data_IF_140998332842
#
_entry.id   IF_140998332842
#
_cell.length_a   1.000
_cell.length_b   1.000
_cell.length_c   1.000
_cell.angle_alpha   90.00
_cell.angle_beta   90.00
_cell.angle_gamma   90.00
#
_symmetry.space_group_name_H-M   'P 1'
#
loop_
_entity.id
_entity.type
_entity.pdbx_description
1 polymer ?
#
# COMPACT_ATOMS: atom_id res chain seq x y z
N UNK A 1 -27.61 0.24 11.93
CA UNK A 1 -27.38 -0.53 10.58
C UNK A 1 -27.99 -1.26 9.77
N UNK A 2 -29.41 -1.75 9.59
CA UNK A 2 -30.20 -2.00 9.08
C UNK A 2 -31.10 -0.95 8.23
N UNK A 3 -31.03 -0.13 8.82
CA UNK A 3 -31.79 1.29 8.07
C UNK A 3 -30.89 1.51 6.36
N UNK A 4 -29.37 1.50 7.39
CA UNK A 4 -28.69 2.13 5.76
C UNK A 4 -28.29 1.05 5.33
N UNK A 5 -28.32 0.09 5.25
CA UNK A 5 -28.72 -1.10 4.24
C UNK A 5 -29.91 -1.05 3.31
N UNK A 6 -30.91 -0.78 3.85
CA UNK A 6 -32.18 -0.58 3.06
C UNK A 6 -32.12 0.80 1.83
N UNK A 7 -31.67 1.33 2.41
CA UNK A 7 -31.27 2.82 2.03
C UNK A 7 -30.76 2.23 0.36
N UNK A 8 -29.25 1.48 0.67
CA UNK A 8 -28.67 1.93 0.18
C UNK A 8 -28.68 0.68 -1.24
N UNK A 9 -29.67 -0.36 -1.37
CA UNK A 9 -30.58 -1.53 -1.84
C UNK A 9 -31.19 -0.35 -2.72
N UNK A 10 -32.02 0.06 -2.38
CA UNK A 10 -32.92 0.92 -3.31
C UNK A 10 -32.84 2.04 -4.39
N UNK A 11 -31.45 2.81 -3.88
CA UNK A 11 -30.92 3.31 -5.16
C UNK A 11 -30.45 3.09 -6.34
N UNK A 12 -29.43 1.29 -5.61
CA UNK A 12 -28.89 0.69 -6.97
C UNK A 12 -30.42 -0.26 -8.03
N UNK A 13 -31.36 -0.82 -7.40
CA UNK A 13 -32.98 -0.84 -8.59
C UNK A 13 -33.33 0.22 -8.97
N UNK A 14 -32.86 1.28 -8.66
CA UNK A 14 -33.67 2.70 -9.24
C UNK A 14 -32.27 3.06 -10.36
N UNK A 15 -31.63 2.68 -10.27
CA UNK A 15 -29.89 3.00 -11.21
C UNK A 15 -30.42 1.67 -12.26
N UNK A 16 -30.60 0.86 -11.79
CA UNK A 16 -30.37 -0.39 -13.02
C UNK A 16 -31.71 -0.04 -14.15
N UNK A 17 -32.55 0.60 -12.93
CA UNK A 17 -34.14 0.69 -13.59
C UNK A 17 -34.17 2.21 -14.82
N UNK A 18 -33.24 2.81 -14.26
CA UNK A 18 -33.16 4.20 -15.22
C UNK A 18 -31.99 3.84 -16.58
N UNK A 19 -31.17 3.26 -16.13
CA UNK A 19 -29.93 2.78 -17.05
C UNK A 19 -30.87 1.42 -18.39
N UNK A 20 -31.87 0.96 -17.19
CA UNK A 20 -32.10 -0.51 -18.40
C UNK A 20 -33.73 0.84 -19.50
N UNK A 21 -34.23 1.28 -18.75
CA UNK A 21 -35.12 1.61 -19.83
C UNK A 21 -34.79 3.01 -20.87
N UNK A 22 -33.13 3.47 -20.34
CA UNK A 22 -33.30 4.89 -21.11
C UNK A 22 -31.86 4.35 -22.08
N UNK A 23 -30.94 3.13 -22.36
CA UNK A 23 -30.04 2.68 -23.01
C UNK A 23 -30.95 1.63 -23.85
N UNK A 24 -30.24 1.32 -25.19
CA UNK A 24 -30.48 0.94 -26.14
C UNK A 24 -30.27 -0.70 -25.91
N UNK A 25 -29.13 -0.60 -25.16
CA UNK A 25 -28.02 -1.42 -25.13
C UNK A 25 -28.35 -2.17 -23.61
N UNK A 26 -27.69 -3.91 -23.79
CA UNK A 26 -28.56 -4.54 -22.71
C UNK A 26 -27.82 -4.11 -20.89
N UNK A 27 -28.64 -3.96 -20.32
CA UNK A 27 -28.00 -3.62 -18.88
C UNK A 27 -27.71 -5.27 -18.34
N UNK A 28 -26.12 -5.41 -18.14
CA UNK A 28 -25.55 -6.40 -17.23
C UNK A 28 -25.26 -6.34 -15.48
N UNK A 29 -25.58 -7.15 -14.80
CA UNK A 29 -24.84 -6.97 -13.38
C UNK A 29 -23.85 -8.14 -13.12
N UNK A 30 -22.94 -7.55 -12.19
CA UNK A 30 -21.55 -8.77 -12.20
C UNK A 30 -21.73 -8.18 -10.32
N UNK A 31 -21.83 -9.22 -9.52
CA UNK A 31 -22.04 -9.54 -8.33
C UNK A 31 -21.12 -10.50 -7.80
N UNK A 32 -21.14 -10.50 -5.92
CA UNK A 32 -20.29 -11.07 -5.55
C UNK A 32 -21.62 -11.83 -4.53
N UNK A 33 -21.92 -12.86 -4.38
CA UNK A 33 -22.54 -13.78 -2.78
C UNK A 33 -22.24 -13.21 -1.69
N UNK A 34 -23.40 -13.33 -0.71
CA UNK A 34 -23.04 -12.70 0.73
C UNK A 34 -23.21 -14.48 1.56
N UNK A 35 -22.88 -14.44 2.69
CA UNK A 35 -22.51 -15.57 3.55
C UNK A 35 -23.73 -16.47 3.52
N UNK A 36 -24.89 -15.66 3.66
CA UNK A 36 -26.59 -16.29 3.79
C UNK A 36 -27.51 -15.75 2.37
N UNK A 37 -27.11 -17.16 2.03
CA UNK A 37 -27.52 -17.38 0.31
C UNK A 37 -29.28 -17.13 0.56
N UNK A 38 -29.88 -16.79 1.48
CA UNK A 38 -31.50 -16.21 1.41
C UNK A 38 -31.43 -14.77 0.74
N UNK A 39 -30.02 -14.14 1.52
CA UNK A 39 -29.83 -12.82 1.47
C UNK A 39 -29.41 -12.56 -0.54
N UNK A 40 -28.08 -13.50 -0.91
CA UNK A 40 -27.82 -13.83 -2.10
C UNK A 40 -28.73 -13.43 -2.80
N UNK A 41 -30.24 -14.57 -2.85
CA UNK A 41 -31.33 -14.76 -3.69
C UNK A 41 -32.25 -13.44 -3.85
N UNK A 42 -32.07 -13.06 -2.50
CA UNK A 42 -33.30 -11.84 -2.74
C UNK A 42 -32.25 -10.64 -3.51
N UNK A 43 -31.00 -10.21 -3.36
CA UNK A 43 -30.76 -9.51 -3.74
C UNK A 43 -30.64 -9.55 -5.34
N UNK A 44 -30.01 -10.30 -5.53
CA UNK A 44 -30.11 -11.07 -7.10
C UNK A 44 -31.35 -10.53 -8.03
N UNK A 45 -32.62 -11.57 -7.08
CA UNK A 45 -33.82 -11.36 -7.52
C UNK A 45 -34.30 -9.81 -7.99
N UNK A 46 -34.06 -8.94 -6.74
CA UNK A 46 -33.94 -7.54 -7.26
C UNK A 46 -33.49 -6.64 -8.14
N UNK A 47 -31.81 -7.03 -8.20
CA UNK A 47 -31.38 -7.08 -9.51
C UNK A 47 -31.57 -7.32 -10.73
N UNK A 48 -33.08 -8.65 -10.99
CA UNK A 48 -33.76 -8.95 -12.02
C UNK A 48 -34.84 -8.13 -12.68
N UNK A 49 -35.88 -7.32 -11.55
CA UNK A 49 -36.72 -7.26 -10.93
C UNK A 49 -36.82 -5.47 -11.57
N UNK A 50 -35.15 -5.18 -11.65
CA UNK A 50 -35.01 -3.66 -11.43
C UNK A 50 -34.90 -3.62 -13.30
N UNK A 51 -34.19 -4.88 -14.07
CA UNK A 51 -34.24 -4.80 -15.34
C UNK A 51 -32.87 -5.20 -16.10
N UNK A 52 -31.80 -5.80 -14.75
CA UNK A 52 -30.58 -6.54 -14.62
C UNK A 52 -31.10 -7.25 -16.65
N UNK A 53 -30.43 -7.56 -17.49
CA UNK A 53 -30.79 -8.39 -18.44
C UNK A 53 -29.92 -9.57 -18.40
N UNK A 54 -28.62 -9.76 -17.83
CA UNK A 54 -27.73 -11.10 -17.72
C UNK A 54 -27.20 -10.38 -16.01
N UNK A 55 -26.85 -11.95 -15.20
CA UNK A 55 -26.23 -11.62 -14.19
C UNK A 55 -24.97 -12.76 -14.26
N UNK A 56 -23.90 -11.87 -13.89
CA UNK A 56 -22.80 -12.63 -13.83
C UNK A 56 -22.58 -12.80 -11.95
N UNK A 57 -22.02 -13.81 -11.96
CA UNK A 57 -22.20 -14.27 -10.59
C UNK A 57 -20.85 -14.71 -9.85
N UNK A 58 -20.04 -13.87 -8.79
CA UNK A 58 -18.64 -14.38 -8.28
C UNK A 58 -18.90 -15.31 -7.21
N UNK A 59 -18.80 -16.30 -6.93
CA UNK A 59 -19.09 -17.17 -6.03
C UNK A 59 -18.46 -17.10 -4.72
N UNK A 60 -17.79 -16.19 -4.71
CA UNK A 60 -17.20 -15.45 -3.20
C UNK A 60 -17.78 -14.37 -3.02
N UNK A 61 -17.33 -14.38 -1.58
CA UNK A 61 -18.02 -12.89 -0.14
C UNK A 61 -16.69 -12.18 -0.98
N UNK A 62 -17.70 -11.00 -0.08
CA UNK A 62 -16.65 -9.37 -0.53
C UNK A 62 -15.21 -9.55 0.54
N UNK A 63 -15.24 -10.64 1.23
CA UNK A 63 -14.30 -10.70 2.53
C UNK A 63 -13.55 -11.41 2.03
N UNK A 64 -13.93 -12.79 1.01
CA UNK A 64 -12.65 -13.27 0.38
C UNK A 64 -11.64 -12.61 -1.12
N UNK A 65 -10.98 -12.09 -0.31
CA UNK A 65 -9.95 -11.41 -1.24
C UNK A 65 -8.44 -11.63 -0.81
N UNK A 66 -7.03 -11.29 -1.75
CA UNK A 66 -6.20 -11.41 -1.67
C UNK A 66 -5.32 -12.56 -1.16
N UNK A 67 -4.93 -12.92 0.22
CA UNK A 67 -4.54 -14.28 0.71
C UNK A 67 -5.52 -14.90 0.92
N UNK A 68 -6.90 -14.16 1.28
CA UNK A 68 -8.38 -15.04 1.40
C UNK A 68 -9.48 -15.03 0.52
N UNK A 69 -8.53 -15.67 -0.64
CA UNK A 69 -9.17 -16.07 -1.77
C UNK A 69 -10.10 -17.35 -1.50
N UNK A 70 -9.49 -17.88 -1.20
CA UNK A 70 -10.29 -19.37 -1.64
C UNK A 70 -10.95 -19.45 -2.61
N UNK A 71 -11.80 -20.98 -2.10
CA UNK A 71 -12.26 -21.59 -3.27
C UNK A 71 -13.96 -20.94 -3.70
N UNK A 72 -14.51 -20.50 -4.94
CA UNK A 72 -15.84 -19.86 -5.15
C UNK A 72 -16.84 -21.14 -5.18
N UNK A 73 -17.71 -21.15 -4.18
CA UNK A 73 -18.65 -21.45 -4.13
C UNK A 73 -20.00 -21.99 -5.11
N UNK A 74 -19.51 -22.93 -5.86
CA UNK A 74 -20.44 -23.10 -7.15
C UNK A 74 -22.33 -23.40 -6.87
N UNK A 75 -22.12 -23.71 -5.58
CA UNK A 75 -23.57 -23.84 -4.94
C UNK A 75 -24.85 -22.74 -4.96
N UNK A 76 -24.17 -21.70 -4.73
CA UNK A 76 -24.79 -20.49 -4.79
C UNK A 76 -25.25 -20.37 -6.42
N UNK A 77 -24.53 -20.32 -6.99
CA UNK A 77 -24.59 -20.21 -8.67
C UNK A 77 -25.90 -20.84 -9.01
N UNK A 78 -25.60 -22.20 -8.62
CA UNK A 78 -26.65 -23.18 -9.33
C UNK A 78 -28.16 -22.92 -9.09
N UNK A 79 -28.04 -22.64 -7.43
CA UNK A 79 -29.22 -22.46 -6.79
C UNK A 79 -29.68 -21.07 -7.31
N UNK A 80 -28.95 -19.90 -7.51
CA UNK A 80 -29.81 -18.50 -8.43
C UNK A 80 -30.13 -19.14 -9.93
N UNK A 81 -29.18 -20.00 -10.34
CA UNK A 81 -29.49 -20.79 -12.06
C UNK A 81 -30.79 -21.26 -12.00
N UNK A 82 -31.62 -21.46 -10.53
CA UNK A 82 -32.72 -22.19 -10.56
C UNK A 82 -33.55 -21.17 -10.46
N UNK A 83 -33.40 -20.12 -9.66
CA UNK A 83 -34.32 -19.33 -9.42
C UNK A 83 -34.83 -18.04 -10.16
N UNK A 84 -34.14 -17.85 -10.98
CA UNK A 84 -33.54 -16.35 -11.62
C UNK A 84 -34.05 -16.89 -13.28
N UNK A 85 -34.88 -16.14 -14.19
CA UNK A 85 -35.49 -16.54 -15.43
C UNK A 85 -33.94 -15.51 -16.47
N UNK A 86 -33.53 -14.91 -15.89
CA UNK A 86 -32.37 -13.82 -16.81
C UNK A 86 -30.80 -15.03 -16.83
N UNK A 87 -30.48 -15.22 -18.33
CA UNK A 87 -29.12 -15.66 -18.45
C UNK A 87 -27.78 -15.07 -16.97
N UNK A 88 -27.28 -16.17 -16.48
CA UNK A 88 -26.62 -16.15 -15.43
C UNK A 88 -25.58 -16.64 -16.01
N UNK A 89 -24.54 -16.20 -15.34
CA UNK A 89 -22.41 -16.08 -15.97
C UNK A 89 -22.38 -16.48 -14.61
N UNK A 90 -21.55 -17.80 -14.53
CA UNK A 90 -20.76 -18.02 -13.18
C UNK A 90 -19.04 -17.44 -13.31
N UNK A 91 -18.37 -16.89 -12.05
CA UNK A 91 -17.06 -16.36 -12.01
C UNK A 91 -16.57 -16.72 -10.93
N UNK A 92 -15.31 -17.16 -10.90
CA UNK A 92 -14.35 -17.72 -9.93
C UNK A 92 -14.03 -18.99 -9.88
N UNK A 93 -12.62 -19.55 -9.90
CA UNK A 93 -12.23 -20.61 -9.51
C UNK A 93 -11.85 -21.36 -11.27
N UNK A 94 -12.76 -20.96 -12.62
CA UNK A 94 -11.86 -20.99 -13.99
C UNK A 94 -10.60 -20.70 -14.25
N UNK A 95 -9.75 -21.75 -15.13
CA UNK A 95 -8.14 -21.41 -14.98
C UNK A 95 -8.21 -22.44 -16.46
N UNK A 96 -8.82 -23.44 -16.88
CA UNK A 96 -8.48 -24.34 -18.03
C UNK A 96 -10.22 -23.94 -19.09
N UNK A 97 -10.09 -24.95 -19.81
CA UNK A 97 -11.03 -24.56 -20.91
C UNK A 97 -12.06 -25.90 -20.02
N UNK A 98 -11.13 -27.18 -19.52
CA UNK A 98 -11.90 -28.31 -18.47
C UNK A 98 -12.79 -27.51 -17.22
N UNK A 99 -12.26 -26.55 -16.80
CA UNK A 99 -13.25 -25.86 -15.55
C UNK A 99 -14.02 -25.22 -16.50
N UNK A 100 -14.56 -24.68 -17.22
CA UNK A 100 -15.16 -24.17 -18.01
C UNK A 100 -16.76 -25.20 -17.81
N UNK A 101 -16.46 -26.21 -18.82
CA UNK A 101 -16.79 -27.27 -18.98
C UNK A 101 -17.71 -28.01 -17.62
N UNK A 102 -16.65 -28.36 -16.88
CA UNK A 102 -17.49 -28.76 -15.47
C UNK A 102 -18.04 -27.43 -14.63
N UNK A 103 -17.72 -26.67 -14.51
CA UNK A 103 -18.17 -25.21 -13.95
C UNK A 103 -20.17 -25.44 -14.84
N UNK A 104 -20.41 -25.82 -16.22
CA UNK A 104 -21.37 -25.27 -16.42
C UNK A 104 -22.02 -26.81 -16.37
N UNK A 105 -21.49 -27.98 -16.24
CA UNK A 105 -21.96 -28.99 -16.42
C UNK A 105 -22.72 -28.99 -14.65
N UNK A 106 -21.87 -28.47 -13.51
CA UNK A 106 -21.95 -28.78 -12.33
C UNK A 106 -23.63 -27.73 -11.74
N UNK A 107 -22.96 -26.67 -12.79
CA UNK A 107 -24.42 -25.28 -12.04
C UNK A 107 -25.02 -25.05 -13.14
N UNK A 108 -25.62 -25.47 -14.31
CA UNK A 108 -26.56 -25.48 -15.37
C UNK A 108 -26.42 -23.67 -15.88
N UNK A 109 -25.62 -23.01 -15.38
CA UNK A 109 -25.33 -21.86 -16.25
C UNK A 109 -25.27 -21.27 -17.88
N UNK A 110 -25.28 -20.26 -18.26
CA UNK A 110 -25.41 -20.05 -19.69
C UNK A 110 -23.91 -19.78 -20.07
N UNK A 111 -23.04 -20.00 -19.07
CA UNK A 111 -22.12 -19.26 -19.63
C UNK A 111 -20.80 -19.04 -18.02
N UNK A 112 -19.90 -18.82 -18.68
CA UNK A 112 -19.08 -18.88 -17.42
C UNK A 112 -17.99 -17.39 -18.02
N UNK A 113 -17.23 -16.43 -16.92
CA UNK A 113 -16.42 -15.84 -16.86
C UNK A 113 -15.62 -15.80 -15.78
N UNK A 114 -14.02 -15.71 -16.64
CA UNK A 114 -13.05 -15.73 -15.73
C UNK A 114 -11.97 -14.68 -16.42
N UNK A 115 -11.35 -14.36 -15.07
CA UNK A 115 -10.43 -13.35 -15.08
C UNK A 115 -9.14 -13.22 -14.37
N UNK A 116 -8.51 -14.28 -13.80
CA UNK A 116 -7.62 -14.38 -13.26
C UNK A 116 -6.55 -15.40 -14.00
N UNK A 117 -7.53 -16.58 -14.98
CA UNK A 117 -6.74 -17.40 -15.96
C UNK A 117 -6.05 -16.76 -17.16
N UNK A 118 -7.52 -16.13 -17.42
CA UNK A 118 -6.58 -15.30 -18.68
C UNK A 118 -5.61 -14.48 -18.80
N UNK A 119 -5.33 -13.98 -17.38
CA UNK A 119 -4.06 -12.88 -17.27
C UNK A 119 -2.43 -14.17 -17.24
N UNK A 120 -2.97 -15.27 -17.14
CA UNK A 120 -1.70 -15.92 -17.16
C UNK A 120 -1.79 -17.32 -18.13
N UNK A 121 -2.58 -17.23 -18.95
CA UNK A 121 -3.10 -18.01 -20.28
C UNK A 121 -3.53 -17.40 -20.84
N UNK A 122 -3.83 -16.23 -22.02
CA UNK A 122 -4.55 -15.47 -22.67
C UNK A 122 -4.99 -16.43 -23.47
N UNK A 123 -4.57 -17.07 -24.46
CA UNK A 123 -5.34 -18.60 -25.13
C UNK A 123 -6.15 -19.71 -24.78
N UNK A 124 -6.60 -18.83 -22.81
CA UNK A 124 -7.50 -20.07 -22.26
C UNK A 124 -8.64 -20.64 -23.24
N UNK A 125 -9.29 -20.16 -23.58
CA UNK A 125 -10.41 -20.35 -24.57
C UNK A 125 -10.23 -21.64 -25.57
N UNK A 126 -8.99 -21.10 -25.91
CA UNK A 126 -8.58 -22.54 -27.22
C UNK A 126 -8.39 -23.60 -27.04
N UNK A 127 -7.64 -23.40 -25.04
CA UNK A 127 -8.02 -25.05 -25.10
C UNK A 127 -6.24 -25.13 -24.88
N UNK A 128 -5.29 -24.43 -25.60
CA UNK A 128 -4.03 -24.49 -25.35
C UNK A 128 -3.25 -23.78 -24.80
N UNK A 129 -2.11 -24.67 -24.59
CA UNK A 129 -0.86 -23.68 -23.40
C UNK A 129 0.45 -23.45 -24.21
N UNK A 130 0.23 -22.33 -25.27
CA UNK A 130 1.14 -21.97 -26.24
C UNK A 130 2.28 -21.15 -25.10
N UNK A 131 3.51 -20.42 -26.25
CA UNK A 131 4.61 -20.69 -25.15
C UNK A 131 3.81 -18.91 -25.04
N UNK A 132 4.69 -18.77 -23.93
CA UNK A 132 4.51 -17.29 -22.95
C UNK A 132 5.31 -16.10 -23.73
N UNK A 133 6.16 -16.02 -24.69
CA UNK A 133 6.42 -15.53 -25.30
C UNK A 133 6.14 -15.37 -26.28
N UNK A 134 5.09 -16.51 -27.05
CA UNK A 134 4.78 -15.91 -28.17
C UNK A 134 3.30 -15.17 -27.83
N UNK A 135 2.51 -15.90 -26.98
CA UNK A 135 1.34 -14.56 -26.29
C UNK A 135 1.90 -13.02 -26.03
N UNK A 136 3.02 -13.07 -25.17
CA UNK A 136 3.50 -11.47 -24.98
C UNK A 136 4.10 -11.12 -26.49
N UNK A 137 4.46 -11.46 -27.44
CA UNK A 137 4.58 -10.86 -28.66
C UNK A 137 3.47 -10.19 -29.21
N UNK A 138 2.48 -11.33 -29.57
CA UNK A 138 1.21 -10.79 -29.96
C UNK A 138 0.62 -9.39 -29.03
N UNK A 139 0.49 -9.81 -27.86
CA UNK A 139 0.12 -8.98 -26.66
C UNK A 139 0.77 -7.24 -27.23
N UNK A 140 2.19 -7.22 -27.47
CA UNK A 140 2.90 -6.09 -27.87
C UNK A 140 3.17 -5.46 -28.86
N UNK A 141 2.79 -6.47 -30.18
CA UNK A 141 2.17 -5.94 -31.34
C UNK A 141 1.23 -4.64 -31.66
N UNK A 142 -0.38 -5.67 -30.18
CA UNK A 142 -1.15 -5.09 -30.46
C UNK A 142 -1.37 -3.99 -29.44
N UNK A 143 -0.33 -3.43 -28.36
CA UNK A 143 0.08 -2.14 -27.76
C UNK A 143 0.71 -1.53 -28.93
N UNK A 144 1.42 -1.85 -30.10
CA UNK A 144 1.79 -0.75 -30.81
C UNK A 144 0.95 -0.53 -31.45
N UNK A 145 -0.29 -1.25 -31.95
CA UNK A 145 -1.48 -1.21 -32.42
C UNK A 145 -2.44 0.35 -31.27
N UNK A 146 -2.51 -0.12 -30.19
CA UNK A 146 -3.37 0.44 -29.32
C UNK A 146 -2.61 0.30 -28.04
N UNK A 147 -1.89 2.12 -27.77
CA UNK A 147 -0.95 2.44 -26.85
C UNK A 147 -1.84 2.44 -25.49
N UNK A 148 -1.27 1.57 -24.52
CA UNK A 148 -1.63 1.44 -23.20
C UNK A 148 -0.66 1.82 -22.28
N UNK A 149 -0.73 2.13 -20.86
CA UNK A 149 -0.22 2.50 -20.30
C UNK A 149 0.71 2.06 -19.55
N UNK A 150 2.20 2.18 -19.60
CA UNK A 150 3.24 1.50 -19.53
C UNK A 150 2.90 0.15 -17.83
N UNK A 151 2.35 0.61 -16.52
CA UNK A 151 2.28 -0.42 -15.65
C UNK A 151 1.04 -1.04 -16.25
N UNK A 152 0.56 -0.95 -17.02
CA UNK A 152 -0.58 -2.07 -17.54
C UNK A 152 0.11 -3.33 -17.92
N UNK A 153 1.11 -3.07 -19.17
CA UNK A 153 2.16 -3.38 -20.04
C UNK A 153 2.81 -4.56 -19.07
N UNK A 154 3.50 -3.79 -18.27
CA UNK A 154 4.33 -4.51 -17.37
C UNK A 154 3.78 -5.20 -16.39
N UNK A 155 1.84 -4.93 -15.99
CA UNK A 155 1.22 -6.21 -15.35
C UNK A 155 0.70 -6.96 -15.73
N UNK A 156 0.52 -6.83 -17.23
CA UNK A 156 0.15 -8.25 -18.10
C UNK A 156 1.57 -9.12 -18.24
N UNK A 157 2.59 -8.45 -18.53
CA UNK A 157 3.71 -9.48 -18.99
C UNK A 157 4.21 -10.16 -17.16
N UNK A 158 4.02 -9.64 -15.76
CA UNK A 158 4.23 -10.17 -15.23
C UNK A 158 3.60 -11.32 -14.81
N UNK A 159 2.51 -11.23 -15.49
CA UNK A 159 1.45 -12.36 -15.50
C UNK A 159 1.47 -13.49 -16.28
N UNK A 160 1.52 -13.18 -17.61
CA UNK A 160 1.83 -14.04 -19.00
C UNK A 160 3.23 -14.79 -18.25
N UNK A 161 4.49 -14.13 -17.72
CA UNK A 161 5.52 -14.83 -17.63
C UNK A 161 6.21 -15.51 -16.42
N UNK A 162 5.03 -15.32 -15.41
CA UNK A 162 4.94 -15.81 -14.32
C UNK A 162 5.65 -16.74 -13.79
N UNK A 163 5.39 -17.96 -14.17
CA UNK A 163 6.48 -18.93 -14.04
C UNK A 163 7.87 -18.60 -14.40
N UNK A 164 8.20 -18.62 -15.26
CA UNK A 164 9.62 -18.12 -16.02
C UNK A 164 10.01 -17.08 -15.14
N UNK A 165 9.35 -16.05 -14.19
CA UNK A 165 10.20 -14.66 -13.25
C UNK A 165 10.36 -15.12 -11.94
N UNK A 166 9.58 -16.26 -11.58
CA UNK A 166 9.96 -17.37 -9.85
C UNK A 166 11.04 -17.72 -10.13
N UNK A 167 11.62 -18.41 -11.53
CA UNK A 167 13.06 -19.31 -11.84
C UNK A 167 13.96 -18.60 -11.11
N UNK A 168 15.06 -18.96 -10.40
CA UNK A 168 16.09 -18.13 -9.62
C UNK A 168 17.09 -17.57 -10.58
N UNK A 169 16.74 -18.61 -11.50
CA UNK A 169 17.97 -18.23 -12.80
C UNK A 169 17.76 -17.08 -13.58
N UNK A 170 16.36 -16.69 -13.36
CA UNK A 170 15.39 -15.62 -14.44
C UNK A 170 15.56 -14.36 -13.48
N UNK A 171 16.00 -13.98 -12.24
CA UNK A 171 16.59 -13.17 -11.39
C UNK A 171 16.58 -11.30 -11.75
N UNK A 172 17.84 -11.60 -13.03
CA UNK A 172 17.94 -10.58 -13.91
C UNK A 172 17.13 -10.10 -14.65
N UNK A 173 16.69 -11.22 -15.49
CA UNK A 173 15.34 -10.47 -16.08
C UNK A 173 14.18 -10.31 -15.65
N UNK A 174 14.23 -10.61 -14.39
CA UNK A 174 12.91 -10.13 -13.87
C UNK A 174 13.29 -8.70 -13.58
N UNK A 175 14.71 -8.33 -12.89
CA UNK A 175 14.63 -6.82 -12.78
C UNK A 175 14.61 -6.16 -13.83
N UNK A 176 15.19 -6.06 -14.85
CA UNK A 176 14.98 -5.97 -15.91
C UNK A 176 13.85 -5.67 -16.41
N UNK A 177 12.80 -6.64 -16.88
CA UNK A 177 11.33 -6.12 -16.85
C UNK A 177 10.82 -5.52 -15.66
N UNK A 178 10.87 -5.78 -14.61
CA UNK A 178 10.67 -4.14 -13.53
C UNK A 178 11.04 -3.28 -13.88
N UNK A 179 12.24 -2.84 -14.62
CA UNK A 179 12.73 -1.37 -14.74
C UNK A 179 12.53 -0.88 -16.56
N UNK A 180 12.13 -2.09 -17.04
CA UNK A 180 11.48 -1.22 -18.16
C UNK A 180 10.63 -0.22 -18.58
N UNK A 181 10.97 0.86 -19.28
CA UNK A 181 10.20 2.06 -19.32
C UNK A 181 9.08 2.20 -20.76
N UNK A 182 9.92 1.27 -21.97
CA UNK A 182 9.14 1.53 -23.27
C UNK A 182 8.74 -0.13 -23.98
N UNK A 183 7.94 0.18 -25.11
CA UNK A 183 7.75 -1.19 -25.79
C UNK A 183 8.60 -1.95 -26.25
N UNK A 184 9.91 -1.91 -26.91
CA UNK A 184 10.99 -2.20 -27.16
C UNK A 184 11.93 -2.52 -26.07
N UNK A 185 11.89 -2.13 -24.94
CA UNK A 185 12.65 -2.76 -23.61
C UNK A 185 11.41 -4.19 -23.12
N UNK A 186 10.70 -4.10 -23.43
CA UNK A 186 9.59 -4.91 -22.72
C UNK A 186 9.76 -6.20 -23.86
N UNK A 187 9.94 -6.08 -25.47
CA UNK A 187 9.78 -6.82 -26.23
C UNK A 187 11.63 -7.46 -26.42
N UNK A 188 12.74 -6.56 -25.81
CA UNK A 188 13.91 -7.14 -25.50
C UNK A 188 13.89 -8.24 -23.92
N UNK A 189 13.04 -8.10 -23.32
CA UNK A 189 13.22 -8.83 -22.10
C UNK A 189 12.50 -10.22 -22.64
N UNK A 190 11.62 -10.04 -23.52
CA UNK A 190 10.70 -11.12 -24.00
C UNK A 190 11.31 -11.97 -25.17
N UNK A 191 12.25 -11.60 -26.08
CA UNK A 191 13.05 -12.46 -26.75
C UNK A 191 14.48 -12.52 -26.04
N UNK A 192 14.83 -12.88 -25.61
CA UNK A 192 15.63 -12.77 -24.01
C UNK A 192 15.52 -14.16 -23.65
N UNK A 193 14.16 -14.14 -22.90
CA UNK A 193 13.13 -15.37 -22.17
C UNK A 193 12.84 -16.31 -24.08
N UNK A 194 12.79 -15.49 -24.70
CA UNK A 194 12.28 -16.82 -26.01
C UNK A 194 13.93 -17.48 -26.38
N UNK A 195 14.85 -16.70 -26.39
CA UNK A 195 16.05 -17.48 -27.18
C UNK A 195 16.58 -18.12 -25.59
N UNK A 196 16.49 -18.05 -24.56
CA UNK A 196 16.92 -18.69 -23.26
C UNK A 196 16.00 -20.36 -23.20
N UNK A 197 14.91 -20.37 -23.63
CA UNK A 197 13.84 -21.43 -23.50
C UNK A 197 13.46 -22.12 -24.70
N UNK A 198 13.66 -21.55 -25.77
CA UNK A 198 13.81 -22.36 -27.57
C UNK A 198 13.93 -23.60 -27.00
N UNK A 199 15.33 -23.73 -26.88
CA UNK A 199 16.46 -24.85 -27.46
C UNK A 199 15.61 -26.06 -26.90
N UNK A 200 14.76 -25.66 -25.66
CA UNK A 200 14.50 -26.78 -24.44
C UNK A 200 13.02 -27.05 -24.97
N UNK A 201 12.10 -25.95 -25.76
CA UNK A 201 10.94 -26.11 -26.08
C UNK A 201 11.23 -26.82 -27.45
N UNK A 202 12.17 -27.03 -28.27
CA UNK A 202 11.92 -27.39 -29.71
C UNK A 202 12.57 -29.25 -29.12
N UNK A 203 13.61 -29.46 -28.04
CA UNK A 203 13.57 -30.45 -27.75
C UNK A 203 15.30 -30.86 -27.82
N UNK A 204 16.24 -29.43 -28.19
CA UNK A 204 17.32 -29.45 -28.58
C UNK A 204 18.29 -29.86 -27.40
N UNK A 205 17.94 -29.20 -25.86
CA UNK A 205 18.17 -29.35 -24.84
C UNK A 205 17.28 -30.06 -23.97
N UNK A 206 17.56 -31.12 -23.35
CA UNK A 206 16.87 -31.35 -22.01
C UNK A 206 16.71 -30.33 -20.55
N UNK A 207 15.18 -30.28 -20.62
CA UNK A 207 14.93 -29.84 -19.05
C UNK A 207 14.76 -30.50 -18.05
N UNK A 208 15.90 -30.02 -16.91
CA UNK A 208 15.93 -31.00 -15.63
C UNK A 208 15.14 -30.65 -14.46
N UNK A 209 14.84 -29.06 -14.34
CA UNK A 209 14.88 -27.98 -13.72
C UNK A 209 15.36 -27.36 -13.48
N UNK A 210 15.16 -26.02 -12.37
CA UNK A 210 16.23 -25.23 -12.06
C UNK A 210 17.59 -25.75 -11.39
N UNK A 211 18.76 -25.93 -11.14
CA UNK A 211 19.44 -26.37 -10.85
C UNK A 211 19.87 -26.43 -8.78
N UNK A 212 18.48 -25.75 -8.61
CA UNK A 212 18.57 -25.64 -7.01
C UNK A 212 17.12 -26.02 -6.53
N UNK A 213 16.15 -27.09 -7.00
CA UNK A 213 15.35 -27.88 -7.09
C UNK A 213 15.19 -29.32 -5.61
N UNK A 214 16.21 -28.99 -4.97
CA UNK A 214 16.69 -29.88 -3.70
C UNK A 214 15.94 -29.17 -2.56
N UNK A 215 14.90 -28.37 -2.66
CA UNK A 215 14.39 -27.71 -1.76
C UNK A 215 12.84 -27.74 -1.86
N UNK A 216 12.45 -29.16 -2.66
CA UNK A 216 10.89 -29.09 -2.99
C UNK A 216 10.95 -30.81 -2.14
N UNK A 217 11.29 -30.99 -1.48
CA UNK A 217 10.76 -32.22 -0.01
C UNK A 217 9.51 -31.48 0.46
N UNK A 218 8.50 -31.16 -0.08
CA UNK A 218 7.45 -30.99 0.25
C UNK A 218 6.26 -31.38 -0.97
N UNK A 219 6.50 -32.86 -0.96
CA UNK A 219 5.48 -33.79 -1.60
C UNK A 219 4.39 -33.92 -0.50
N UNK A 220 3.52 -33.28 -1.04
CA UNK A 220 1.68 -33.77 -0.30
C UNK A 220 2.28 -35.10 -0.77
N UNK A 221 2.39 -35.65 0.03
CA UNK A 221 1.73 -37.88 -0.36
C UNK A 221 0.13 -37.89 0.01
N UNK A 222 -0.60 -36.70 -0.45
CA UNK A 222 -1.86 -37.23 -0.80
C UNK A 222 -1.87 -36.42 -2.68
N UNK A 223 -1.77 -37.90 -3.13
CA UNK A 223 -1.90 -38.14 -4.72
C UNK A 223 -3.06 -37.75 -5.16
N UNK A 224 -3.45 -36.38 -5.04
CA UNK A 224 -4.53 -35.33 -5.43
C UNK A 224 -3.78 -34.12 -5.68
N UNK A 225 -2.53 -34.07 -6.31
CA UNK A 225 -2.33 -33.00 -7.20
C UNK A 225 -2.67 -33.08 -8.86
N UNK A 226 -3.75 -32.89 -9.54
CA UNK A 226 -3.78 -32.42 -10.36
C UNK A 226 -3.50 -32.08 -11.32
N UNK A 227 -2.14 -31.24 -10.70
CA UNK A 227 -1.44 -30.15 -11.63
C UNK A 227 -0.36 -30.81 -12.78
N UNK A 228 -1.06 -30.88 -13.42
CA UNK A 228 -0.22 -31.38 -14.89
C UNK A 228 1.35 -30.30 -14.68
N UNK A 229 2.57 -30.67 -14.72
CA UNK A 229 3.73 -29.96 -14.37
C UNK A 229 4.06 -29.56 -15.95
N UNK A 230 3.58 -28.68 -15.96
CA UNK A 230 4.00 -28.05 -17.72
C UNK A 230 5.02 -27.50 -17.77
N UNK A 231 5.87 -27.61 -18.93
CA UNK A 231 7.15 -26.31 -18.39
C UNK A 231 6.84 -24.81 -18.57
N UNK A 232 8.27 -24.57 -17.50
CA UNK A 232 7.73 -23.40 -17.14
C UNK A 232 7.81 -22.13 -18.29
N UNK A 233 8.01 -22.15 -19.13
CA UNK A 233 8.17 -21.13 -20.72
C UNK A 233 6.48 -21.66 -21.28
N UNK A 234 5.65 -22.66 -20.64
CA UNK A 234 3.91 -22.88 -21.24
C UNK A 234 3.14 -21.65 -20.65
N UNK A 235 2.50 -21.13 -20.84
CA UNK A 235 1.55 -20.62 -20.76
C UNK A 235 0.21 -21.36 -19.42
N UNK A 236 -0.08 -21.34 -18.43
CA UNK A 236 -0.32 -22.54 -18.12
C UNK A 236 -1.31 -22.04 -16.31
N UNK A 237 -2.44 -22.36 -15.73
CA UNK A 237 -3.13 -21.76 -14.52
C UNK A 237 -2.36 -21.24 -13.39
N UNK A 238 -2.04 -20.08 -12.66
CA UNK A 238 -1.60 -19.94 -11.51
C UNK A 238 -2.40 -20.05 -10.16
N UNK A 239 -2.18 -21.20 -9.93
CA UNK A 239 -3.01 -21.98 -8.57
C UNK A 239 -2.62 -21.36 -7.09
N UNK A 240 -3.33 -20.19 -6.65
CA UNK A 240 -3.15 -20.00 -5.04
C UNK A 240 -3.34 -20.70 -4.14
N UNK A 241 -1.98 -20.39 -3.29
CA UNK A 241 -2.13 -21.24 -1.77
C UNK A 241 -3.44 -20.68 -1.34
N UNK A 242 -4.29 -21.78 -0.67
CA UNK A 242 -5.45 -22.19 -0.01
C UNK A 242 -5.31 -21.16 1.34
N UNK A 243 -6.75 -20.28 1.75
CA UNK A 243 -6.04 -19.53 2.53
C UNK A 243 -5.63 -19.72 4.13
N UNK A 244 -6.08 -21.58 4.58
CA UNK A 244 -5.00 -21.74 5.05
C UNK A 244 -3.86 -22.06 5.50
N UNK A 245 -3.27 -21.67 4.46
CA UNK A 245 -1.56 -21.55 4.38
C UNK A 245 -1.50 -20.01 4.45
N UNK A 246 -2.02 -19.06 4.32
CA UNK A 246 -1.74 -18.08 5.23
C UNK A 246 -1.97 -17.19 6.26
N UNK A 247 -3.05 -18.55 6.60
CA UNK A 247 -3.82 -18.31 8.21
C UNK A 247 -2.68 -18.51 9.53
N UNK A 248 -2.56 -20.10 9.04
CA UNK A 248 -0.72 -20.40 9.22
C UNK A 248 0.52 -19.48 9.73
N UNK A 249 0.40 -19.56 8.43
CA UNK A 249 2.11 -18.28 8.37
C UNK A 249 1.39 -17.30 9.16
N UNK A 250 0.13 -16.36 9.82
CA UNK A 250 0.28 -15.41 10.35
C UNK A 250 0.40 -16.40 11.77
N UNK A 251 -0.38 -17.29 11.98
CA UNK A 251 -0.58 -17.46 13.51
C UNK A 251 0.86 -18.03 13.94
N UNK A 252 1.80 -18.36 13.19
CA UNK A 252 3.37 -19.07 13.85
C UNK A 252 3.76 -17.45 13.64
N UNK A 253 3.45 -16.76 12.63
CA UNK A 253 4.51 -14.79 12.68
C UNK A 253 4.08 -14.62 14.33
N UNK A 254 2.87 -14.70 14.29
CA UNK A 254 1.94 -14.03 15.70
C UNK A 254 3.02 -15.18 16.98
N UNK A 255 2.74 -16.31 16.89
CA UNK A 255 3.74 -17.11 18.18
C UNK A 255 4.99 -16.74 18.37
N UNK A 256 5.82 -16.71 16.94
CA UNK A 256 7.19 -15.86 17.04
C UNK A 256 7.44 -14.61 17.63
N UNK A 257 6.46 -13.99 17.22
CA UNK A 257 6.13 -12.49 17.89
C UNK A 257 6.17 -12.57 19.65
N UNK A 258 5.18 -13.21 19.95
CA UNK A 258 5.65 -13.62 21.44
C UNK A 258 6.06 -14.48 21.98
N UNK A 259 7.16 -14.64 21.18
CA UNK A 259 8.55 -15.47 21.71
C UNK A 259 9.23 -14.95 23.02
N UNK A 260 9.44 -14.63 24.22
CA UNK A 260 10.10 -14.26 25.06
C UNK A 260 11.72 -14.18 24.84
N UNK A 261 12.33 -15.53 24.06
CA UNK A 261 13.41 -15.77 23.59
C UNK A 261 14.00 -14.80 22.57
N UNK A 262 12.81 -14.15 21.95
CA UNK A 262 13.24 -13.87 20.04
C UNK A 262 13.95 -12.43 20.58
N UNK A 263 15.25 -12.62 19.85
CA UNK A 263 16.19 -11.32 19.40
C UNK A 263 15.37 -10.38 18.55
N UNK A 264 15.25 -8.88 19.54
CA UNK A 264 14.54 -7.88 18.46
C UNK A 264 16.17 -7.46 17.19
N UNK A 265 14.98 -7.64 16.25
CA UNK A 265 15.76 -6.86 14.67
C UNK A 265 16.55 -5.61 15.09
N UNK A 266 17.49 -5.52 15.60
CA UNK A 266 18.30 -3.77 15.10
C UNK A 266 18.45 -3.55 14.05
N UNK A 267 17.91 -2.04 13.66
CA UNK A 267 18.08 -1.45 12.03
C UNK A 267 19.16 -0.66 12.45
N UNK A 268 20.33 -0.17 11.61
CA UNK A 268 21.02 0.99 12.05
C UNK A 268 20.98 2.06 10.80
N UNK A 269 21.10 3.03 11.10
CA UNK A 269 21.61 3.91 10.01
C UNK A 269 22.58 4.20 9.30
N UNK A 270 22.85 4.87 8.00
CA UNK A 270 24.44 4.92 7.78
C UNK A 270 25.68 5.51 8.64
N UNK A 271 25.42 5.76 9.62
CA UNK A 271 26.60 6.49 10.36
C UNK A 271 26.26 5.23 11.64
N UNK A 272 25.61 4.12 11.31
CA UNK A 272 25.90 3.57 12.76
C UNK A 272 24.94 3.25 13.58
N UNK A 273 23.96 4.51 13.68
CA UNK A 273 23.37 4.39 15.18
C UNK A 273 21.91 3.76 14.60
N UNK A 274 21.33 3.09 15.86
CA UNK A 274 20.11 2.17 15.75
C UNK A 274 18.86 3.36 15.54
N UNK A 275 18.10 2.98 14.25
CA UNK A 275 16.98 3.31 14.36
C UNK A 275 15.66 2.53 14.58
N UNK A 276 14.58 2.74 14.06
CA UNK A 276 13.40 1.70 13.74
C UNK A 276 12.79 1.57 12.80
N UNK A 277 12.20 0.88 12.65
CA UNK A 277 12.58 -0.09 11.11
C UNK A 277 11.19 0.43 10.48
N UNK A 278 10.64 1.88 10.70
CA UNK A 278 9.65 2.67 10.11
C UNK A 278 11.28 3.89 9.37
N UNK A 279 11.28 3.86 10.07
CA UNK A 279 12.80 5.03 9.59
C UNK A 279 13.39 4.64 8.41
N UNK A 280 13.76 3.45 9.04
CA UNK A 280 14.86 2.38 7.95
C UNK A 280 13.72 2.30 6.40
N UNK A 281 12.61 2.39 6.32
CA UNK A 281 11.88 1.80 5.39
C UNK A 281 11.71 2.92 5.03
N UNK A 282 11.34 4.16 5.65
CA UNK A 282 11.25 5.56 4.88
C UNK A 282 12.73 6.02 3.93
N UNK A 283 13.48 5.66 5.00
CA UNK A 283 14.77 6.18 4.07
C UNK A 283 15.19 5.61 2.38
N UNK A 284 14.77 4.46 2.77
CA UNK A 284 14.94 3.55 1.77
C UNK A 284 13.99 3.78 0.86
N UNK A 285 12.46 4.46 1.01
CA UNK A 285 11.71 4.86 -0.22
C UNK A 285 12.22 6.07 -0.49
N UNK A 286 13.04 7.08 0.39
CA UNK A 286 13.82 8.22 -0.32
C UNK A 286 14.21 7.99 -1.28
N UNK A 287 15.34 7.21 -0.98
CA UNK A 287 16.82 6.79 -2.03
C UNK A 287 16.45 6.25 -3.52
N UNK A 288 15.00 5.44 -3.04
CA UNK A 288 14.25 5.15 -4.56
C UNK A 288 13.64 6.30 -5.45
N UNK A 289 13.48 7.11 -4.79
CA UNK A 289 12.44 8.24 -5.98
C UNK A 289 13.75 8.95 -6.51
N UNK A 290 13.21 9.02 -7.92
CA UNK A 290 13.90 9.66 -8.58
C UNK A 290 13.66 11.04 -8.13
N UNK A 291 15.87 11.66 -8.72
CA UNK A 291 15.74 13.16 -8.53
C UNK A 291 15.03 13.93 -8.74
N UNK A 292 14.23 14.84 -8.73
CA UNK A 292 13.12 15.56 -9.03
C UNK A 292 13.94 17.04 -9.31
N UNK A 293 14.43 16.52 -10.36
CA UNK A 293 14.70 18.25 -11.14
C UNK A 293 14.18 19.54 -11.13
N UNK A 294 12.99 19.43 -10.92
CA UNK A 294 12.06 20.49 -10.34
C UNK A 294 12.22 21.05 -9.20
N UNK A 295 12.57 19.96 -8.78
CA UNK A 295 12.67 20.47 -6.63
C UNK A 295 13.72 21.52 -6.28
N UNK A 296 15.06 21.06 -7.31
CA UNK A 296 16.42 21.69 -7.26
C UNK A 296 16.53 23.27 -7.81
N UNK A 297 15.25 23.26 -9.22
CA UNK A 297 15.52 24.56 -9.67
C UNK A 297 14.19 25.44 -8.39
N UNK A 298 13.19 24.82 -7.62
CA UNK A 298 12.37 25.44 -6.63
C UNK A 298 12.82 25.67 -5.62
N UNK A 299 14.26 25.30 -5.00
CA UNK A 299 14.85 25.59 -4.37
C UNK A 299 16.06 26.64 -4.41
N UNK A 300 16.67 26.50 -5.87
CA UNK A 300 17.12 27.53 -6.35
C UNK A 300 16.77 28.83 -6.25
N UNK A 301 15.48 28.80 -6.91
CA UNK A 301 14.79 30.07 -6.93
C UNK A 301 14.09 30.50 -5.39
N UNK A 302 14.17 30.06 -4.84
CA UNK A 302 13.99 30.47 -3.34
C UNK A 302 15.09 30.92 -2.88
N UNK A 303 16.27 30.40 -2.82
CA UNK A 303 17.69 31.02 -2.09
C UNK A 303 17.95 32.55 -3.11
N UNK A 304 17.92 32.45 -4.40
CA UNK A 304 17.63 33.98 -4.92
C UNK A 304 16.64 35.19 -4.53
N UNK A 305 15.47 34.51 -3.79
CA UNK A 305 14.72 35.60 -3.62
C UNK A 305 14.45 35.90 -2.33
N UNK A 306 16.12 35.85 -0.82
CA UNK A 306 16.23 36.32 0.31
C UNK A 306 17.58 37.06 0.35
N UNK A 307 17.87 38.05 0.24
CA UNK A 307 18.97 39.03 0.52
C UNK A 307 18.24 40.47 1.32
N UNK A 308 18.45 39.83 3.01
CA UNK A 308 18.73 41.34 3.59
C UNK A 308 18.52 40.82 5.22
N UNK A 309 19.90 41.15 6.26
CA UNK A 309 19.88 41.13 7.29
C UNK A 309 20.57 39.45 8.29
N UNK A 310 21.56 39.33 7.85
CA UNK A 310 22.42 39.77 9.00
C UNK A 310 22.12 38.36 10.06
N UNK A 311 22.73 37.60 11.69
CA UNK A 311 24.57 37.73 11.35
C UNK A 311 24.64 36.20 11.96
N UNK A 312 25.91 35.91 11.14
CA UNK A 312 27.02 35.12 11.95
C UNK A 312 26.92 33.75 12.15
N UNK A 313 27.15 33.02 12.02
CA UNK A 313 28.77 31.75 12.42
C UNK A 313 29.27 31.11 11.67
N UNK A 314 30.27 30.96 11.16
CA UNK A 314 31.41 29.92 10.09
C UNK A 314 30.86 28.67 10.24
N UNK A 315 31.40 27.80 9.59
CA UNK A 315 33.03 27.23 9.05
C UNK A 315 33.02 26.23 7.77
N UNK A 316 33.97 26.73 6.98
CA UNK A 316 34.73 25.76 5.87
C UNK A 316 34.51 24.73 5.39
N UNK A 317 34.13 24.93 3.85
CA UNK A 317 34.72 24.22 3.01
C UNK A 317 35.66 22.80 3.12
N UNK A 318 35.40 21.54 2.25
CA UNK A 318 36.65 21.34 1.59
C UNK A 318 36.23 20.53 -0.07
N UNK A 319 36.94 20.44 -0.71
CA UNK A 319 36.89 20.27 -2.47
C UNK A 319 36.04 18.97 -2.81
N UNK A 320 35.10 19.03 -4.19
CA UNK A 320 35.84 19.13 -5.80
C UNK A 320 35.67 17.54 -5.76
N UNK A 321 34.74 16.98 -6.81
CA UNK A 321 35.43 17.35 -8.26
C UNK A 321 33.58 17.81 -9.20
N UNK A 322 34.18 18.77 -10.33
CA UNK A 322 33.06 18.77 -11.52
C UNK A 322 33.59 18.42 -12.88
N UNK A 323 32.88 17.38 -13.51
CA UNK A 323 33.50 17.29 -15.04
C UNK A 323 32.31 18.15 -15.62
N UNK A 324 32.54 19.42 -16.11
CA UNK A 324 31.94 19.96 -16.93
C UNK A 324 32.11 19.06 -18.52
N UNK A 325 30.91 18.96 -19.24
CA UNK A 325 30.74 18.40 -20.78
C UNK A 325 29.87 19.51 -21.13
N UNK A 326 30.84 20.25 -21.98
CA UNK A 326 29.89 21.45 -22.99
C UNK A 326 28.96 20.69 -23.61
N UNK A 327 28.03 21.95 -24.13
CA UNK A 327 27.14 21.68 -24.72
C UNK A 327 27.33 22.31 -26.21
N UNK A 328 27.05 21.79 -27.48
CA UNK A 328 26.88 22.69 -28.64
C UNK A 328 25.44 23.02 -29.20
N UNK A 329 24.77 24.04 -29.27
CA UNK A 329 23.68 23.96 -29.93
C UNK A 329 23.71 24.41 -31.60
N UNK A 330 22.90 23.83 -32.33
CA UNK A 330 22.64 24.27 -33.58
C UNK A 330 21.53 24.64 -33.52
N UNK A 331 20.88 25.64 -33.94
CA UNK A 331 19.24 26.01 -34.52
C UNK A 331 18.92 25.93 -36.00
N UNK A 332 17.52 26.37 -35.95
CA UNK A 332 16.44 26.98 -36.94
C UNK A 332 15.84 25.03 -37.45
N UNK A 333 14.73 25.58 -37.74
CA UNK A 333 13.82 25.00 -38.84
C UNK A 333 12.46 24.65 -38.05
N UNK A 334 11.56 26.09 -38.42
CA UNK A 334 9.80 26.43 -37.97
C UNK A 334 9.22 25.57 -39.09
N UNK A 335 8.28 24.83 -38.63
CA UNK A 335 6.83 24.05 -39.23
C UNK A 335 6.08 25.27 -38.88
N UNK A 336 4.47 25.33 -39.55
CA UNK A 336 3.91 26.20 -39.35
C UNK A 336 2.69 25.68 -39.61
N UNK A 337 1.39 25.37 -38.30
CA UNK A 337 0.54 25.27 -38.04
C UNK A 337 -0.49 25.80 -38.23
N UNK A 338 -1.26 25.44 -39.76
CA UNK A 338 -2.60 26.40 -39.65
C UNK A 338 -3.10 26.19 -39.33
N UNK A 339 -3.92 26.96 -38.38
CA UNK A 339 -5.38 27.01 -37.68
C UNK A 339 -6.58 27.37 -38.25
N UNK A 340 -7.43 26.04 -38.49
CA UNK A 340 -8.96 26.07 -39.19
C UNK A 340 -9.95 26.97 -38.11
N UNK A 341 -10.07 28.17 -38.62
CA UNK A 341 -11.25 28.88 -37.65
C UNK A 341 -13.22 28.10 -38.21
N UNK A 342 -13.98 27.81 -36.95
CA UNK A 342 -14.87 27.73 -37.15
C UNK A 342 -15.43 28.59 -36.46
N UNK A 343 -16.95 29.18 -37.43
CA UNK A 343 -18.22 30.15 -37.03
C UNK A 343 -18.42 29.64 -35.74
N UNK A 344 -19.06 30.87 -34.89
CA UNK A 344 -19.50 31.13 -33.84
C UNK A 344 -20.90 30.85 -33.52
N UNK A 345 -21.58 29.85 -33.64
CA UNK A 345 -22.74 29.88 -33.07
C UNK A 345 -23.82 28.48 -32.81
N UNK A 346 -23.55 27.96 -31.09
CA UNK A 346 -24.48 27.03 -30.50
C UNK A 346 -23.68 26.20 -29.47
N UNK A 347 -24.08 27.22 -28.54
CA UNK A 347 -23.05 26.68 -26.67
C UNK A 347 -22.79 25.38 -26.33
N UNK A 348 -21.82 25.10 -26.43
CA UNK A 348 -20.97 24.11 -25.67
C UNK A 348 -20.39 24.32 -24.48
N UNK A 349 -20.67 25.07 -23.95
CA UNK A 349 -19.69 24.94 -22.81
C UNK A 349 -20.98 25.73 -21.01
N UNK A 350 -22.36 25.19 -21.78
CA UNK A 350 -23.44 25.16 -20.78
C UNK A 350 -23.18 23.56 -20.03
N UNK A 351 -21.84 23.53 -19.57
CA UNK A 351 -21.46 22.32 -18.98
C UNK A 351 -20.47 22.41 -17.89
N UNK A 352 -19.82 23.72 -17.73
CA UNK A 352 -19.17 24.15 -17.26
C UNK A 352 -19.56 24.07 -15.75
N UNK A 353 -19.33 23.01 -14.44
CA UNK A 353 -19.73 22.41 -13.22
C UNK A 353 -19.98 23.84 -12.16
N UNK A 354 -21.13 24.07 -11.90
CA UNK A 354 -21.49 24.76 -10.72
C UNK A 354 -20.43 24.68 -9.60
N UNK A 355 -18.84 25.26 -9.41
CA UNK A 355 -17.95 25.37 -8.31
C UNK A 355 -18.21 26.81 -8.40
N UNK A 356 -19.71 27.14 -7.56
CA UNK A 356 -19.53 28.00 -6.80
C UNK A 356 -18.82 28.44 -5.22
N UNK A 357 -18.34 29.67 -5.26
CA UNK A 357 -17.07 29.92 -4.15
C UNK A 357 -16.10 29.10 -4.41
N UNK A 358 -15.01 29.38 -5.28
CA UNK A 358 -13.76 29.65 -5.64
C UNK A 358 -13.22 30.09 -3.51
N UNK A 359 -11.91 29.27 -2.71
CA UNK A 359 -11.93 29.36 -1.32
C UNK A 359 -11.05 30.87 -1.11
N UNK A 360 -11.94 31.58 -0.48
CA UNK A 360 -11.55 32.28 0.05
C UNK A 360 -10.89 33.34 0.72
N UNK A 361 -9.33 32.24 1.14
CA UNK A 361 -8.39 31.90 2.19
C UNK A 361 -7.66 33.42 2.58
N UNK A 362 -7.53 33.38 3.68
CA UNK A 362 -6.19 34.56 4.08
C UNK A 362 -5.23 34.72 3.38
N UNK A 363 -5.07 34.31 1.56
CA UNK A 363 -4.37 34.65 0.77
C UNK A 363 -4.66 34.95 -0.24
N UNK A 364 -4.78 36.29 -0.56
CA UNK A 364 -5.04 36.99 -1.63
C UNK A 364 -5.42 36.53 -3.03
N UNK A 365 -4.68 35.25 -3.20
CA UNK A 365 -4.88 34.71 -4.68
C UNK A 365 -4.92 33.30 -4.78
N UNK A 366 -5.65 32.42 -3.87
CA UNK A 366 -6.05 31.27 -3.60
C UNK A 366 -7.15 30.61 -4.50
N UNK A 367 -6.44 29.95 -5.87
CA UNK A 367 -7.79 29.66 -6.76
C UNK A 367 -8.22 28.02 -6.77
N UNK A 368 -7.65 27.61 -5.72
CA UNK A 368 -8.19 26.37 -5.27
C UNK A 368 -9.54 25.47 -4.93
N UNK A 369 -10.72 24.94 -5.39
CA UNK A 369 -11.95 24.82 -5.07
C UNK A 369 -12.41 24.71 -3.32
N UNK A 370 -13.26 25.36 -3.31
CA UNK A 370 -13.75 24.92 -1.71
C UNK A 370 -14.17 23.53 -1.70
N UNK A 371 -13.99 22.91 -0.14
CA UNK A 371 -13.83 21.86 -0.05
C UNK A 371 -15.46 21.39 0.79
N UNK A 372 -16.37 20.56 -0.02
CA UNK A 372 -17.89 20.62 0.18
C UNK A 372 -18.30 20.26 1.87
N UNK A 373 -17.24 19.67 2.12
CA UNK A 373 -17.13 18.98 3.54
C UNK A 373 -16.58 19.59 4.16
N UNK A 374 -16.18 20.69 4.29
CA UNK A 374 -14.41 21.53 4.88
C UNK A 374 -15.58 22.47 6.40
N UNK A 375 -15.22 22.19 7.27
CA UNK A 375 -16.24 22.76 8.17
C UNK A 375 -15.70 23.94 8.79
N UNK A 376 -14.71 24.64 8.13
CA UNK A 376 -13.84 26.05 7.77
C UNK A 376 -14.00 26.55 6.30
N UNK A 377 -15.07 25.97 5.47
CA UNK A 377 -15.62 26.16 4.49
C UNK A 377 -14.01 26.76 3.37
N UNK A 378 -13.04 26.37 3.48
CA UNK A 378 -11.59 26.59 2.72
C UNK A 378 -11.72 25.40 2.10
N UNK A 379 -10.22 25.17 1.00
CA UNK A 379 -9.89 24.44 0.40
C UNK A 379 -8.71 23.35 1.27
N UNK A 380 -8.74 22.31 1.32
CA UNK A 380 -7.60 21.20 1.87
C UNK A 380 -6.85 22.22 1.96
N UNK A 381 -5.98 22.85 1.76
CA UNK A 381 -4.47 23.46 1.61
C UNK A 381 -4.61 24.75 2.75
N UNK A 382 -5.68 25.30 2.10
CA UNK A 382 -6.24 26.85 3.38
C UNK A 382 -6.61 26.41 4.87
N UNK A 383 -7.63 25.25 4.66
CA UNK A 383 -7.60 24.68 5.71
C UNK A 383 -6.79 24.05 7.06
N UNK A 384 -5.78 23.52 6.31
CA UNK A 384 -4.93 23.14 7.19
C UNK A 384 -4.07 24.13 7.82
N UNK A 385 -3.42 24.93 6.67
CA UNK A 385 -2.62 26.27 7.53
C UNK A 385 -3.82 27.23 8.80
N UNK A 386 -5.15 27.35 8.23
CA UNK A 386 -5.65 27.74 9.44
C UNK A 386 -6.12 27.05 10.84
N UNK A 387 -6.27 25.52 10.53
CA UNK A 387 -6.33 24.44 11.58
C UNK A 387 -4.84 24.57 12.02
N UNK A 388 -3.87 24.38 11.48
CA UNK A 388 -2.46 24.76 12.41
C UNK A 388 -2.07 25.75 13.13
N UNK A 389 -2.38 27.52 12.72
CA UNK A 389 -2.73 28.29 13.15
C UNK A 389 -3.29 28.55 13.92
N UNK A 390 -4.78 28.61 14.27
CA UNK A 390 -5.96 28.37 15.28
C UNK A 390 -6.18 27.27 16.14
N UNK A 391 -5.23 26.71 16.16
CA UNK A 391 -4.94 25.30 16.41
C UNK A 391 -6.45 24.64 17.13
N UNK A 392 -6.88 23.91 16.11
CA UNK A 392 -8.48 23.41 15.44
C UNK A 392 -8.08 22.26 14.54
N UNK A 393 -9.56 21.50 14.27
CA UNK A 393 -9.41 20.21 13.57
C UNK A 393 -10.49 20.83 12.64
N UNK A 394 -10.11 19.42 11.32
CA UNK A 394 -11.32 19.96 10.79
C UNK A 394 -11.93 18.22 10.36
N UNK A 395 -12.84 17.79 10.38
CA UNK A 395 -13.46 16.36 10.04
C UNK A 395 -14.03 16.51 8.55
N UNK A 396 -13.69 17.10 8.30
CA UNK A 396 -14.24 17.77 6.51
C UNK A 396 -12.94 16.89 5.76
N UNK A 397 -11.31 17.60 6.25
CA UNK A 397 -10.81 17.21 5.65
C UNK A 397 -9.77 16.25 5.89
N UNK A 398 -10.33 15.69 7.75
CA UNK A 398 -9.56 14.73 8.69
C UNK A 398 -7.93 15.59 8.89
N UNK A 399 -7.79 16.81 8.96
CA UNK A 399 -7.15 17.49 9.77
C UNK A 399 -7.31 17.35 11.42
N UNK A 400 -6.42 16.71 12.05
CA UNK A 400 -6.24 16.85 13.60
C UNK A 400 -5.20 17.66 14.28
N UNK A 401 -5.68 18.96 14.20
CA UNK A 401 -3.68 19.29 14.50
C UNK A 401 -4.37 19.53 16.36
N UNK A 402 -5.43 19.97 16.57
CA UNK A 402 -5.69 20.39 18.74
C UNK A 402 -5.51 18.75 18.75
N UNK A 403 -6.07 18.17 18.14
CA UNK A 403 -6.45 16.54 19.29
C UNK A 403 -5.28 15.72 19.40
N UNK A 404 -4.21 15.87 18.24
CA UNK A 404 -2.72 15.97 18.28
C UNK A 404 -2.33 16.62 19.41
N UNK A 405 -2.17 17.80 19.57
CA UNK A 405 -1.46 18.37 20.54
C UNK A 405 -1.66 17.87 21.87
N UNK A 406 -3.17 17.90 22.05
CA UNK A 406 -3.75 17.55 23.64
C UNK A 406 -3.10 16.18 24.04
N UNK A 407 -3.05 15.43 23.47
CA UNK A 407 -2.30 14.03 23.24
C UNK A 407 -0.89 14.17 23.35
N UNK A 408 -0.12 14.55 23.00
CA UNK A 408 0.76 15.15 23.30
C UNK A 408 1.00 15.91 24.64
N UNK A 409 0.82 16.97 24.91
CA UNK A 409 0.58 17.56 26.30
C UNK A 409 0.32 16.19 27.88
N UNK A 410 -1.16 15.83 27.51
CA UNK A 410 -1.65 14.57 28.03
C UNK A 410 -0.22 13.59 28.32
N UNK A 411 0.62 13.42 27.24
CA UNK A 411 1.46 11.81 27.43
C UNK A 411 2.57 12.95 28.20
N UNK A 412 2.99 14.18 28.13
CA UNK A 412 3.68 14.83 28.78
C UNK A 412 3.62 14.70 30.54
N UNK A 413 2.21 15.40 30.73
CA UNK A 413 2.03 15.51 32.18
C UNK A 413 1.92 14.04 33.03
N UNK A 414 1.76 13.18 31.80
CA UNK A 414 1.60 11.66 32.64
C UNK A 414 3.58 11.44 32.84
N UNK A 415 3.79 11.24 31.70
CA UNK A 415 5.68 11.44 32.12
C UNK A 415 6.17 11.82 33.48
N UNK A 416 5.72 13.18 33.40
CA UNK A 416 6.14 14.00 34.68
C UNK A 416 5.27 13.62 35.97
N UNK A 417 4.30 12.92 36.00
CA UNK A 417 3.45 12.33 37.10
C UNK A 417 4.56 11.59 37.69
N UNK A 418 4.94 10.36 36.92
CA UNK A 418 5.36 9.00 37.19
C UNK A 418 6.47 9.51 37.64
N UNK A 419 7.09 10.60 37.02
CA UNK A 419 8.48 10.79 37.71
C UNK A 419 8.62 11.23 39.35
N UNK A 420 7.93 12.24 39.46
CA UNK A 420 6.93 12.50 41.07
C UNK A 420 6.46 11.29 41.95
N UNK A 421 5.94 10.25 41.29
CA UNK A 421 5.45 9.18 41.93
C UNK A 421 7.16 8.96 42.24
N UNK A 422 7.83 8.61 41.24
CA UNK A 422 9.11 7.40 41.58
C UNK A 422 10.09 8.45 42.63
N UNK A 423 10.10 9.90 42.83
CA UNK A 423 10.93 10.31 43.36
C UNK A 423 10.15 10.51 44.71
N UNK A 424 8.92 10.63 45.42
CA UNK A 424 8.37 10.41 46.32
C UNK A 424 8.50 8.64 46.79
N UNK A 425 8.73 7.90 46.37
CA UNK A 425 8.36 6.33 46.75
C UNK A 425 10.15 6.33 46.84
N UNK A 426 10.99 6.84 46.14
CA UNK A 426 12.31 6.77 46.86
C UNK A 426 12.69 7.70 47.94
N UNK A 427 12.31 9.03 48.41
CA UNK A 427 11.95 9.35 49.55
C UNK A 427 11.58 9.02 50.40
N UNK A 428 10.39 8.03 50.49
CA UNK A 428 9.82 6.83 51.43
C UNK A 428 10.37 5.90 51.52
N UNK A 429 11.28 5.55 50.73
CA UNK A 429 12.21 4.62 51.30
C UNK A 429 13.38 4.55 51.92
N UNK A 430 14.20 5.89 51.30
CA UNK A 430 14.97 6.59 52.59
C UNK A 430 14.15 6.46 53.91
N UNK A 431 13.66 7.47 53.75
CA UNK A 431 12.53 7.56 55.39
C UNK A 431 12.10 6.32 56.40
N UNK A 432 12.20 5.08 55.70
CA UNK A 432 12.03 3.70 56.18
C UNK A 432 13.09 3.28 56.75
N UNK A 433 14.50 3.43 56.24
CA UNK A 433 15.43 2.77 56.02
C UNK A 433 16.39 3.79 57.97
N UNK A 434 16.00 4.82 57.30
CA UNK A 434 16.64 5.97 58.37
C UNK A 434 15.86 5.56 59.76
N UNK A 435 14.61 5.27 59.77
CA UNK A 435 14.02 4.63 61.06
C UNK A 435 14.02 3.16 61.33
N UNK A 436 14.52 2.28 60.17
CA UNK A 436 15.17 1.02 60.71
C UNK A 436 16.20 1.27 61.31
N UNK A 437 17.33 1.91 60.62
CA UNK A 437 18.55 2.51 61.51
C UNK A 437 18.62 2.75 62.98
N UNK A 438 17.43 3.37 63.65
CA UNK A 438 17.37 3.76 64.81
C UNK A 438 16.70 3.31 65.51
N UNK A 439 16.34 1.73 65.31
CA UNK A 439 15.56 1.07 65.98
C UNK A 439 16.34 -0.36 66.61
N UNK A 440 17.57 -0.12 66.09
CA UNK A 440 18.45 -1.40 66.27
C UNK A 440 20.23 -1.07 66.74
N UNK A 441 20.34 -0.07 67.57
CA UNK A 441 20.91 0.44 69.01
C UNK A 441 20.20 -0.59 70.57
N UNK A 442 21.31 -1.44 70.43
CA UNK A 442 21.41 -2.11 72.28
C UNK A 442 22.14 -1.39 72.81
N UNK A 443 22.09 -1.10 74.27
CA UNK A 443 22.42 0.19 75.04
C UNK A 443 23.98 -0.07 75.57
N UNK A 444 24.52 -0.86 74.56
CA UNK A 444 26.24 -1.33 74.97
C UNK A 444 27.19 -0.52 73.91
N UNK A 445 26.85 0.22 73.48
CA UNK A 445 27.77 0.95 71.96
C UNK A 445 27.74 2.38 72.37
N UNK A 446 27.00 2.91 72.98
CA UNK A 446 26.69 4.39 73.59
C UNK A 446 27.86 5.42 74.20
N UNK A 447 29.37 4.44 73.91
CA UNK A 447 30.65 5.02 74.76
C UNK A 447 31.65 5.44 73.34
N UNK A 448 31.36 4.62 72.14
CA UNK A 448 32.67 5.54 71.19
C UNK A 448 31.60 5.71 70.11
N UNK A 449 30.49 6.30 70.06
CA UNK A 449 29.91 7.26 68.91
C UNK A 449 30.01 8.70 69.71
N UNK A 450 29.86 8.72 70.60
CA UNK A 450 30.33 10.07 71.01
C UNK A 450 31.87 11.03 71.07
N UNK A 451 32.50 10.62 69.93
CA UNK A 451 33.62 11.19 69.63
C UNK A 451 34.35 11.73 68.35
N UNK A 452 33.09 10.55 67.44
CA UNK A 452 33.62 10.98 65.47
C UNK A 452 32.42 11.60 65.42
N UNK A 453 31.32 11.89 65.68
CA UNK A 453 29.96 12.85 65.35
C UNK A 453 30.45 14.32 65.34
N UNK A 454 31.32 14.86 66.52
CA UNK A 454 31.76 15.64 66.47
C UNK A 454 32.79 16.22 65.54
N UNK A 455 33.44 15.65 64.64
CA UNK A 455 34.65 16.10 64.67
C UNK A 455 34.05 16.17 62.60
N UNK A 456 33.13 15.25 62.45
CA UNK A 456 32.51 15.33 61.08
C UNK A 456 31.54 16.83 60.66
N UNK A 457 30.52 16.79 61.76
CA UNK A 457 30.27 18.24 61.63
C UNK A 457 30.75 19.26 61.96
N UNK A 458 31.90 19.52 61.77
CA UNK A 458 32.95 20.52 61.88
C UNK A 458 33.38 20.77 60.54
N UNK A 459 33.62 19.99 59.83
CA UNK A 459 34.28 19.85 58.09
C UNK A 459 32.44 20.13 57.28
N UNK A 460 31.36 19.63 57.74
CA UNK A 460 30.45 19.78 56.77
C UNK A 460 30.01 21.29 56.73
N UNK A 461 30.13 21.85 58.02
CA UNK A 461 29.37 22.92 58.55
C UNK A 461 30.46 24.00 57.68
N UNK A 462 31.61 23.88 57.58
CA UNK A 462 32.54 24.71 57.40
C UNK A 462 32.53 24.99 54.84
N UNK A 463 31.71 23.51 54.56
CA UNK A 463 31.31 23.65 53.36
C UNK A 463 30.36 24.23 52.88
N UNK A 464 29.34 24.24 53.62
CA UNK A 464 27.68 25.07 53.48
C UNK A 464 27.95 26.61 53.34
N UNK A 465 29.09 27.23 54.64
CA UNK A 465 29.35 28.66 54.34
C UNK A 465 30.38 29.13 53.02
N UNK A 466 30.48 28.77 52.61
CA UNK A 466 31.25 28.89 51.27
C UNK A 466 30.47 28.55 50.16
N UNK A 467 29.29 28.34 49.78
CA UNK A 467 28.50 28.25 49.14
C UNK A 467 27.38 29.07 49.00
N UNK A 468 27.08 30.02 49.81
CA UNK A 468 26.01 30.80 49.96
C UNK A 468 26.40 31.93 49.91
N UNK A 469 27.97 32.38 49.78
CA UNK A 469 28.30 33.60 49.04
C UNK A 469 28.62 33.80 47.61
N UNK A 470 28.71 32.73 47.11
CA UNK A 470 29.10 32.78 45.17
C UNK A 470 27.85 33.09 44.93
N UNK A 471 26.65 32.95 45.26
CA UNK A 471 24.89 33.00 44.62
C UNK A 471 24.30 34.14 45.17
N UNK A 472 24.93 35.39 45.44
CA UNK A 472 24.72 36.58 45.52
C UNK A 472 25.05 37.84 44.81
N UNK A 473 25.82 37.33 43.46
CA UNK A 473 26.32 38.42 42.84
C UNK A 473 26.26 37.47 40.88
N UNK A 474 24.81 36.98 40.62
CA UNK A 474 24.73 36.73 39.50
C UNK A 474 23.48 36.93 38.96
#
# INVERSE_FOLDING_TARGET
MRKIFFFCLSYLAVYISTLHRNLAIPVTCKIRIFEDMSKTIRYARMLQDAGAQLLTVHGRTREQKGPLTGLADWKYVSVLRQQLSVPIFSNGNIMSVHDVERCIAETGVNGVMTAEGNLHNPALFEGVNPTSWSMAHEYLDLVEQYPAPISYIRGHLFKIFHHLLHLKSNTALREQLASCHSVPEFRSVTSQLEEKYLPYHEGKKLWTGDETEEDKADKDESGTDQNLHLPPWLCQPYMRAPPEVHRQKLAEARRLAEDPTREKRQFFDAHGNEISRKRMKKMRRVQRRPKNKNRVLRNAARNAAGSNGDDGKTIADDGGEEEEEEDENVDEGADTVILMEVPPSLDKNARRRRFEELCNNESPKCTNPMGLKCDHRLCRMCCRKKCYQENRDCLGHKIRIKSRREKAIALTMAEKQQQKEEEQKSAEQQQKLLVEGSRNLSPTDAVTMETDVAQERVESNAAEEACVEVDKHR
#
